data_IF_666779904442
#
_entry.id   IF_666779904442
#
_cell.length_a   1.000
_cell.length_b   1.000
_cell.length_c   1.000
_cell.angle_alpha   90.00
_cell.angle_beta   90.00
_cell.angle_gamma   90.00
#
_symmetry.space_group_name_H-M   'P 1'
#
loop_
_entity.id
_entity.type
_entity.pdbx_description
1 polymer ?
#
# COMPACT_ATOMS: atom_id res chain seq x y z
N UNK A 1 -2.32 19.88 -18.64
CA UNK A 1 -0.78 19.45 -17.62
C UNK A 1 -1.63 18.35 -17.27
N UNK A 2 -1.30 17.19 -17.09
CA UNK A 2 -1.92 15.87 -16.41
C UNK A 2 -0.86 15.86 -14.80
N UNK A 3 -1.49 16.10 -14.14
CA UNK A 3 -1.05 16.00 -12.78
C UNK A 3 -0.67 14.73 -12.72
N UNK A 4 0.92 14.40 -12.93
CA UNK A 4 1.05 13.17 -12.51
C UNK A 4 1.83 13.09 -10.92
N UNK A 5 1.60 13.91 -10.05
CA UNK A 5 2.07 13.77 -8.96
C UNK A 5 1.18 13.64 -7.41
N UNK A 6 0.03 13.16 -8.07
CA UNK A 6 -0.77 12.93 -7.03
C UNK A 6 -1.04 11.34 -6.38
N UNK A 7 0.55 10.88 -6.96
CA UNK A 7 0.70 8.93 -6.84
C UNK A 7 1.50 8.76 -5.77
N UNK A 8 2.02 9.71 -4.86
CA UNK A 8 3.74 9.45 -4.19
C UNK A 8 3.01 9.66 -2.59
N UNK A 9 1.66 9.50 -2.45
CA UNK A 9 1.03 10.09 -1.01
C UNK A 9 1.30 8.09 -0.31
N UNK A 10 1.54 8.09 1.13
CA UNK A 10 1.43 7.23 2.15
C UNK A 10 0.14 6.44 2.23
N UNK A 11 -0.05 5.35 2.24
CA UNK A 11 -1.40 4.98 1.78
C UNK A 11 -1.86 4.57 3.40
N UNK A 12 -1.18 5.14 4.45
CA UNK A 12 -1.29 5.02 5.95
C UNK A 12 -1.94 6.21 6.35
N UNK A 13 -0.98 7.08 6.50
CA UNK A 13 -1.05 8.44 6.70
C UNK A 13 -1.33 9.53 5.72
N UNK A 14 -1.83 9.39 4.08
CA UNK A 14 -1.81 10.55 3.03
C UNK A 14 -0.81 11.58 2.84
N UNK A 15 -0.16 11.61 3.85
CA UNK A 15 1.20 12.38 3.79
C UNK A 15 2.41 12.27 2.37
N UNK A 16 2.54 13.10 1.68
CA UNK A 16 3.13 13.01 0.48
C UNK A 16 4.75 13.04 1.10
N UNK A 17 6.02 12.17 1.22
CA UNK A 17 7.19 12.03 1.65
C UNK A 17 7.74 11.51 0.87
N UNK A 18 8.77 11.61 0.47
CA UNK A 18 9.90 11.16 -0.35
C UNK A 18 10.11 9.30 -0.23
N UNK A 19 10.63 9.45 1.16
CA UNK A 19 11.00 7.90 1.37
C UNK A 19 10.38 7.17 1.84
N UNK A 20 10.48 6.12 2.45
CA UNK A 20 9.67 4.35 2.82
C UNK A 20 9.92 2.92 1.70
N UNK A 21 8.87 2.13 1.84
CA UNK A 21 8.63 1.33 0.98
C UNK A 21 7.62 1.33 0.15
N UNK A 22 7.76 0.92 -1.25
CA UNK A 22 6.46 0.98 -2.21
C UNK A 22 6.25 -0.58 -2.88
N UNK A 23 5.05 -1.06 -2.62
CA UNK A 23 4.25 -2.42 -2.54
C UNK A 23 3.25 -2.41 -3.82
N UNK A 24 2.89 -3.07 -4.85
CA UNK A 24 2.45 -2.99 -6.28
C UNK A 24 2.02 -1.34 -6.23
N UNK A 25 3.14 -0.50 -5.96
CA UNK A 25 3.03 1.01 -6.78
C UNK A 25 2.00 1.39 -5.80
N UNK A 26 1.70 1.51 -4.41
CA UNK A 26 1.22 1.79 -3.25
C UNK A 26 2.58 2.13 -2.84
N UNK A 27 2.61 3.20 -2.05
CA UNK A 27 3.64 3.52 -0.97
C UNK A 27 3.32 4.20 0.19
N UNK A 28 4.37 3.74 0.90
CA UNK A 28 4.10 3.56 2.31
C UNK A 28 5.50 4.63 3.23
N UNK A 29 4.91 5.91 4.03
CA UNK A 29 6.40 6.45 4.38
C UNK A 29 7.37 5.68 5.11
N UNK A 30 8.54 6.08 5.33
CA UNK A 30 9.57 5.72 6.20
C UNK A 30 8.62 5.24 7.98
N UNK A 31 8.21 6.96 8.08
CA UNK A 31 7.91 6.94 9.89
C UNK A 31 6.73 6.08 9.70
N UNK A 32 5.29 5.57 8.79
CA UNK A 32 4.54 4.60 9.08
C UNK A 32 5.41 2.91 9.18
N UNK A 33 6.25 3.07 7.89
CA UNK A 33 6.99 1.77 8.20
C UNK A 33 8.28 1.33 9.36
N UNK A 34 8.39 2.40 9.85
CA UNK A 34 9.32 1.94 11.30
C UNK A 34 8.18 1.95 12.37
N UNK A 35 7.06 2.47 12.25
CA UNK A 35 5.39 1.91 13.10
C UNK A 35 5.10 0.60 13.18
N UNK A 36 5.05 0.38 11.73
CA UNK A 36 4.54 -0.80 11.23
C UNK A 36 5.41 -2.01 11.83
N UNK A 37 6.77 -1.67 11.94
CA UNK A 37 8.08 -2.47 12.18
C UNK A 37 7.80 -2.90 13.64
N UNK A 38 7.96 -1.75 14.63
CA UNK A 38 7.94 -2.27 16.05
C UNK A 38 6.82 -1.96 16.77
N UNK A 39 5.62 -1.67 15.83
CA UNK A 39 4.33 -2.16 16.40
C UNK A 39 3.89 -3.60 16.79
N UNK A 40 3.33 -4.20 18.11
CA UNK A 40 3.22 -5.84 18.41
C UNK A 40 2.10 -5.83 17.43
N UNK A 41 2.11 -7.49 16.99
CA UNK A 41 1.01 -7.94 16.07
C UNK A 41 -0.53 -8.01 16.70
N UNK A 42 -0.52 -7.91 18.12
CA UNK A 42 -1.89 -8.20 18.46
C UNK A 42 -2.52 -6.58 18.64
N UNK A 43 -2.07 -5.50 18.41
CA UNK A 43 -2.71 -3.84 18.82
C UNK A 43 -3.73 -3.57 17.48
N UNK A 44 -4.13 -2.82 17.94
CA UNK A 44 -5.41 -2.18 17.24
C UNK A 44 -5.02 -1.00 15.75
N UNK A 45 -3.13 -0.89 16.57
CA UNK A 45 -2.72 -0.22 15.36
C UNK A 45 -2.18 -1.00 14.38
N UNK A 46 -1.60 -2.53 14.91
CA UNK A 46 -1.11 -3.50 13.70
C UNK A 46 -2.35 -4.18 12.85
N UNK A 47 -3.40 -3.97 13.30
CA UNK A 47 -5.20 -4.00 12.21
C UNK A 47 -5.60 -3.16 11.37
N UNK A 48 -4.93 -1.93 11.73
CA UNK A 48 -5.44 -1.02 10.82
C UNK A 48 -4.40 -0.53 9.94
N UNK A 49 -3.13 -0.61 10.16
CA UNK A 49 -1.88 -1.01 8.98
C UNK A 49 -2.37 -2.29 7.90
N UNK A 50 -3.29 -3.32 8.43
CA UNK A 50 -3.36 -4.21 7.66
C UNK A 50 -4.58 -4.50 6.64
N UNK A 51 -5.80 -3.18 7.31
CA UNK A 51 -6.76 -3.04 6.58
C UNK A 51 -6.18 -2.06 5.93
N UNK A 52 -5.31 -0.95 5.86
CA UNK A 52 -5.38 -0.21 4.66
C UNK A 52 -4.58 -0.78 3.96
N UNK A 53 -3.76 -1.51 3.99
CA UNK A 53 -2.65 -2.37 3.25
C UNK A 53 -3.49 -3.80 1.68
N UNK A 54 -4.75 -4.44 2.41
CA UNK A 54 -5.18 -4.80 2.10
C UNK A 54 -6.40 -4.61 1.64
N UNK A 55 -6.79 -3.29 1.75
CA UNK A 55 -7.17 -2.71 0.49
C UNK A 55 -7.31 -1.44 -0.44
N UNK A 56 -6.06 -1.62 -0.48
CA UNK A 56 -4.76 -1.10 -1.85
C UNK A 56 -4.65 -1.87 -2.19
N UNK A 57 -4.58 -3.40 -2.03
CA UNK A 57 -3.50 -4.59 -2.30
C UNK A 57 -4.86 -5.42 -3.40
N UNK A 58 -5.74 -5.31 -2.37
CA UNK A 58 -6.74 -6.27 -3.02
C UNK A 58 -7.10 -5.97 -4.64
N UNK A 59 -7.44 -4.67 -5.02
CA UNK A 59 -7.57 -4.27 -6.84
C UNK A 59 -6.76 -4.84 -7.60
N UNK A 60 -5.15 -5.22 -7.08
CA UNK A 60 -3.98 -5.72 -7.70
C UNK A 60 -4.13 -7.34 -7.73
N UNK A 61 -4.34 -7.49 -6.59
CA UNK A 61 -4.63 -9.44 -6.83
C UNK A 61 -5.65 -9.71 -7.47
N UNK A 62 -7.10 -9.14 -7.69
CA UNK A 62 -7.47 -9.62 -8.29
C UNK A 62 -7.67 -9.45 -9.85
N UNK A 63 -6.71 -8.50 -10.18
CA UNK A 63 -6.48 -8.36 -11.56
C UNK A 63 -5.38 -9.30 -12.31
N UNK A 64 -4.93 -9.23 -11.64
CA UNK A 64 -3.30 -10.58 -11.66
C UNK A 64 -4.13 -12.07 -12.00
N UNK A 65 -5.36 -12.34 -11.17
CA UNK A 65 -5.94 -13.57 -11.28
C UNK A 65 -6.66 -13.44 -12.15
N UNK A 66 -7.11 -12.83 -13.49
CA UNK A 66 -7.89 -12.62 -14.62
C UNK A 66 -7.25 -12.83 -15.92
N UNK A 67 -5.58 -13.30 -15.92
CA UNK A 67 -4.77 -13.16 -17.12
C UNK A 67 -4.22 -14.43 -17.09
N UNK A 68 -5.59 -15.68 -17.46
CA UNK A 68 -4.75 -16.77 -17.70
C UNK A 68 -6.54 -17.18 -18.39
N UNK A 69 -6.79 -17.11 -19.40
CA UNK A 69 -7.29 -18.15 -20.33
C UNK A 69 -7.85 -17.36 -21.95
N UNK A 70 -6.79 -16.94 -22.23
CA UNK A 70 -6.61 -16.70 -23.93
C UNK A 70 -5.53 -17.15 -24.84
N UNK A 71 -5.40 -18.66 -24.46
CA UNK A 71 -4.43 -18.73 -25.72
C UNK A 71 -4.55 -20.58 -25.91
N UNK A 72 -5.92 -20.87 -26.22
CA UNK A 72 -6.28 -22.21 -27.31
C UNK A 72 -7.75 -21.92 -27.95
#
# INVERSE_FOLDING_TARGET
MNNIYAKNKCIVCGKAHENGIIICGKKICRSCEENLIECEANTDFYKYYMNCIKKQLTPHIIKNSCEKSEYL
#
